data_IF_683560924472
#
_entry.id   IF_683560924472
#
_cell.length_a   1.000
_cell.length_b   1.000
_cell.length_c   1.000
_cell.angle_alpha   90.00
_cell.angle_beta   90.00
_cell.angle_gamma   90.00
#
_symmetry.space_group_name_H-M   'P 1'
#
loop_
_entity.id
_entity.type
_entity.pdbx_description
1 polymer ?
#
# COMPACT_ATOMS: atom_id res chain seq x y z
N UNK A 1 -25.07 11.67 50.04
CA UNK A 1 -25.74 11.21 48.86
C UNK A 1 -27.32 11.53 48.75
N UNK A 2 -27.50 12.36 48.02
CA UNK A 2 -28.60 13.61 47.29
C UNK A 2 -28.66 13.01 45.76
N UNK A 3 -30.05 12.12 45.78
CA UNK A 3 -30.48 12.38 44.37
C UNK A 3 -30.98 13.11 43.54
N UNK A 4 -30.45 13.91 42.93
CA UNK A 4 -31.41 14.36 41.79
C UNK A 4 -31.89 13.88 40.62
N UNK A 5 -32.98 14.15 40.82
CA UNK A 5 -33.78 13.21 39.04
C UNK A 5 -33.53 14.29 38.33
N UNK A 6 -33.58 13.79 37.09
CA UNK A 6 -33.47 14.91 36.02
C UNK A 6 -34.77 13.70 35.15
N UNK A 7 -35.69 14.11 34.63
CA UNK A 7 -36.86 14.11 33.55
C UNK A 7 -36.59 14.32 32.26
N UNK A 8 -36.70 13.58 31.47
CA UNK A 8 -37.13 13.91 30.23
C UNK A 8 -37.62 14.67 29.54
N UNK A 9 -37.05 15.12 27.62
CA UNK A 9 -37.42 15.47 26.72
C UNK A 9 -37.61 14.38 25.50
N UNK A 10 -38.11 13.47 25.05
CA UNK A 10 -38.21 12.73 23.86
C UNK A 10 -39.27 13.76 23.35
N UNK A 11 -38.86 14.39 21.62
CA UNK A 11 -39.34 14.77 20.79
C UNK A 11 -39.54 14.10 19.81
N UNK A 12 -40.57 13.84 18.97
CA UNK A 12 -40.78 12.63 18.28
C UNK A 12 -42.40 13.80 17.06
N UNK A 13 -41.31 13.12 15.39
CA UNK A 13 -42.08 13.43 14.55
C UNK A 13 -43.03 14.43 14.40
N UNK A 14 -42.90 15.26 12.92
CA UNK A 14 -43.97 14.13 11.81
C UNK A 14 -42.94 14.53 10.62
N UNK A 15 -43.55 13.12 9.56
CA UNK A 15 -43.37 12.78 8.29
C UNK A 15 -44.28 13.63 7.62
N UNK A 16 -44.11 14.14 6.55
CA UNK A 16 -45.27 14.49 5.39
C UNK A 16 -44.70 13.83 4.19
N UNK A 17 -45.24 13.01 3.22
CA UNK A 17 -46.47 13.31 2.15
C UNK A 17 -46.29 13.86 1.41
N UNK A 18 -46.06 13.30 0.22
CA UNK A 18 -46.94 12.69 -1.02
C UNK A 18 -47.16 14.00 -2.65
N UNK A 19 -47.17 13.13 -3.42
CA UNK A 19 -47.63 13.77 -4.91
C UNK A 19 -47.79 14.56 -5.65
N UNK A 20 -47.52 14.64 -7.13
CA UNK A 20 -48.43 14.87 -8.13
C UNK A 20 -47.55 14.64 -9.25
N UNK A 21 -47.85 14.36 -10.80
CA UNK A 21 -47.43 14.21 -11.72
C UNK A 21 -47.79 15.21 -12.80
N UNK A 22 -47.42 15.16 -13.60
CA UNK A 22 -47.55 15.05 -15.59
C UNK A 22 -46.97 17.33 -15.49
N UNK A 23 -46.65 17.28 -16.65
CA UNK A 23 -46.39 18.28 -17.64
C UNK A 23 -45.40 17.79 -19.14
N UNK A 24 -46.73 17.57 -20.43
CA UNK A 24 -46.01 17.51 -21.74
C UNK A 24 -45.65 18.84 -22.28
N UNK A 25 -44.23 18.26 -23.07
CA UNK A 25 -44.18 18.87 -24.48
C UNK A 25 -42.63 17.99 -24.67
N UNK A 26 -42.73 17.43 -26.40
CA UNK A 26 -43.05 17.78 -27.46
C UNK A 26 -41.89 18.38 -28.41
N UNK A 27 -41.30 18.20 -29.15
CA UNK A 27 -40.24 19.19 -29.70
C UNK A 27 -39.23 17.93 -30.34
N UNK A 28 -39.79 17.91 -31.71
CA UNK A 28 -39.31 16.67 -33.08
C UNK A 28 -38.21 17.69 -33.61
N UNK A 29 -37.15 17.43 -33.96
CA UNK A 29 -35.47 17.88 -34.70
C UNK A 29 -35.13 16.93 -34.70
N UNK A 30 -34.50 16.79 -36.34
CA UNK A 30 -33.64 16.07 -37.95
C UNK A 30 -32.52 15.10 -37.42
N UNK A 31 -32.45 13.84 -37.70
CA UNK A 31 -31.36 12.76 -37.43
C UNK A 31 -31.07 13.47 -38.62
N UNK A 32 -29.30 13.49 -38.98
CA UNK A 32 -28.79 13.51 -39.47
C UNK A 32 -28.23 12.11 -40.07
N UNK A 33 -28.30 11.23 -41.07
CA UNK A 33 -28.19 9.68 -41.49
C UNK A 33 -26.40 9.96 -41.56
N UNK A 34 -25.54 8.78 -40.80
CA UNK A 34 -24.63 8.43 -41.68
C UNK A 34 -24.24 6.84 -41.26
N UNK A 35 -24.47 6.47 -42.63
CA UNK A 35 -23.22 5.22 -42.66
C UNK A 35 -23.65 3.80 -41.89
N UNK A 36 -24.39 3.27 -42.01
CA UNK A 36 -24.53 1.21 -42.30
C UNK A 36 -22.81 1.03 -42.64
N UNK A 37 -22.09 0.59 -41.99
CA UNK A 37 -20.67 -0.20 -42.32
C UNK A 37 -20.77 -1.67 -41.79
N UNK A 38 -21.73 -2.68 -42.54
CA UNK A 38 -21.22 -3.75 -42.25
C UNK A 38 -20.04 -4.40 -41.22
N UNK A 39 -20.83 -5.05 -40.52
CA UNK A 39 -19.64 -6.06 -39.36
C UNK A 39 -20.54 -7.35 -39.70
N UNK A 40 -19.52 -8.53 -39.53
CA UNK A 40 -19.87 -9.66 -40.01
C UNK A 40 -20.61 -10.71 -39.06
N UNK A 41 -21.54 -11.55 -39.31
CA UNK A 41 -21.48 -13.00 -38.58
C UNK A 41 -20.50 -13.97 -38.31
N UNK A 42 -19.98 -14.33 -37.78
CA UNK A 42 -19.11 -15.81 -37.31
C UNK A 42 -19.13 -16.12 -36.10
N UNK A 43 -20.32 -16.75 -35.53
CA UNK A 43 -20.00 -18.29 -35.69
C UNK A 43 -19.09 -18.80 -35.06
N UNK A 44 -19.57 -18.83 -33.45
CA UNK A 44 -18.77 -19.84 -32.45
C UNK A 44 -18.62 -21.39 -32.97
N UNK A 45 -16.98 -21.95 -32.54
CA UNK A 45 -16.31 -22.69 -33.08
C UNK A 45 -15.64 -23.35 -31.75
N UNK A 46 -15.81 -24.69 -31.35
CA UNK A 46 -15.41 -25.55 -30.40
C UNK A 46 -13.90 -25.40 -30.25
N UNK A 47 -13.12 -25.80 -29.04
CA UNK A 47 -12.01 -26.74 -28.43
C UNK A 47 -12.13 -27.91 -29.19
N UNK A 48 -10.94 -28.35 -29.77
CA UNK A 48 -10.79 -29.27 -29.37
C UNK A 48 -9.15 -29.53 -27.67
N UNK A 49 -9.54 -30.58 -27.32
CA UNK A 49 -8.59 -31.31 -26.41
C UNK A 49 -7.97 -32.07 -27.87
N UNK A 50 -6.47 -32.35 -26.82
CA UNK A 50 -5.66 -32.98 -27.70
C UNK A 50 -4.85 -33.74 -26.33
N UNK A 51 -4.67 -34.94 -26.47
CA UNK A 51 -4.01 -35.94 -25.45
C UNK A 51 -2.80 -36.46 -26.04
N UNK A 52 -1.81 -36.59 -25.01
CA UNK A 52 -1.20 -37.62 -24.91
C UNK A 52 0.41 -37.23 -24.72
N UNK A 53 1.24 -37.78 -23.81
CA UNK A 53 2.24 -38.52 -23.60
C UNK A 53 3.58 -38.07 -23.54
N UNK A 54 4.54 -39.12 -22.74
CA UNK A 54 5.30 -38.32 -21.98
C UNK A 54 7.24 -38.93 -22.31
N UNK A 55 7.88 -38.21 -23.01
CA UNK A 55 9.61 -38.80 -22.54
C UNK A 55 9.89 -38.63 -21.23
N UNK A 56 10.65 -39.89 -21.11
CA UNK A 56 12.02 -40.03 -20.04
C UNK A 56 13.16 -39.85 -20.87
N UNK A 57 14.18 -39.43 -20.41
CA UNK A 57 15.70 -38.81 -20.45
C UNK A 57 16.73 -38.87 -19.51
N UNK A 58 16.91 -40.45 -18.53
CA UNK A 58 18.32 -40.38 -17.70
C UNK A 58 18.90 -39.87 -18.55
N UNK A 59 20.32 -39.48 -17.90
CA UNK A 59 22.08 -39.16 -18.42
C UNK A 59 22.75 -38.56 -17.26
N UNK A 60 23.60 -39.90 -16.39
CA UNK A 60 24.73 -39.48 -15.44
C UNK A 60 25.74 -39.09 -16.01
N UNK A 61 26.74 -38.94 -15.33
CA UNK A 61 28.21 -38.59 -15.48
C UNK A 61 28.68 -37.69 -15.28
N UNK A 62 29.21 -36.99 -13.95
CA UNK A 62 30.88 -37.89 -13.30
C UNK A 62 31.44 -37.83 -14.00
N UNK A 63 32.39 -36.77 -14.21
CA UNK A 63 33.80 -36.67 -14.19
C UNK A 63 34.89 -35.56 -13.00
N UNK A 64 35.20 -35.82 -12.40
CA UNK A 64 36.21 -34.99 -11.40
C UNK A 64 37.02 -34.27 -11.78
N UNK A 65 37.52 -33.35 -11.26
CA UNK A 65 38.86 -32.53 -10.93
C UNK A 65 39.56 -31.98 -9.52
N UNK A 66 39.72 -32.54 -9.58
CA UNK A 66 41.33 -32.30 -8.20
C UNK A 66 42.57 -31.84 -8.52
N UNK A 67 42.61 -30.76 -8.20
CA UNK A 67 44.79 -30.30 -8.11
C UNK A 67 44.62 -28.85 -7.95
N UNK A 68 45.67 -28.30 -7.87
CA UNK A 68 46.45 -28.13 -6.25
C UNK A 68 46.76 -26.69 -6.35
N UNK A 69 47.29 -26.37 -5.49
CA UNK A 69 48.70 -25.48 -5.25
C UNK A 69 47.85 -23.31 -5.45
N UNK A 70 48.33 -22.21 -4.84
CA UNK A 70 49.66 -22.24 -4.04
C UNK A 70 48.64 -20.87 -2.92
N UNK A 71 49.08 -20.76 -1.76
CA UNK A 71 50.33 -20.63 -1.04
C UNK A 71 50.54 -19.75 0.21
N UNK A 72 51.47 -20.07 1.56
CA UNK A 72 51.07 -19.40 2.52
C UNK A 72 51.49 -17.70 2.55
N UNK A 73 51.08 -16.87 3.26
CA UNK A 73 51.88 -16.48 4.56
C UNK A 73 51.35 -15.30 5.31
N UNK A 74 51.75 -15.21 6.44
CA UNK A 74 51.30 -14.58 7.39
C UNK A 74 52.27 -12.98 7.62
N UNK A 75 51.14 -12.37 8.43
CA UNK A 75 52.23 -10.77 8.46
C UNK A 75 51.57 -10.29 9.99
N UNK A 76 51.59 -10.14 10.87
CA UNK A 76 51.16 -9.54 12.12
C UNK A 76 52.37 -8.34 12.09
N UNK A 77 51.57 -7.23 11.90
CA UNK A 77 52.65 -5.73 12.33
C UNK A 77 52.26 -4.62 13.18
N UNK A 78 52.36 -4.86 14.46
CA UNK A 78 52.31 -3.83 15.10
C UNK A 78 53.01 -2.81 14.44
N UNK A 79 52.67 -1.12 14.45
CA UNK A 79 53.66 -0.24 13.95
C UNK A 79 52.83 0.98 14.14
N UNK A 80 52.75 1.47 15.43
CA UNK A 80 52.55 2.77 15.73
C UNK A 80 53.62 3.76 14.92
N UNK A 81 52.76 4.78 14.20
CA UNK A 81 53.58 5.88 14.11
C UNK A 81 52.49 7.41 14.27
N UNK A 82 52.88 8.01 14.93
CA UNK A 82 52.38 9.67 14.90
C UNK A 82 52.45 10.10 14.10
N UNK A 83 51.65 10.96 13.03
CA UNK A 83 51.71 11.75 11.62
C UNK A 83 50.91 12.59 12.19
N UNK A 84 50.19 14.22 12.38
CA UNK A 84 49.69 15.09 12.38
C UNK A 84 49.34 15.83 11.06
N UNK A 85 48.45 15.53 10.56
CA UNK A 85 48.10 16.27 9.09
C UNK A 85 46.38 16.87 9.62
N UNK A 86 46.98 18.34 9.23
CA UNK A 86 45.77 19.24 9.30
C UNK A 86 44.68 19.47 8.19
N UNK A 87 43.83 18.31 8.39
CA UNK A 87 42.84 18.52 7.36
C UNK A 87 41.69 19.62 7.58
N UNK A 88 41.49 20.17 7.40
CA UNK A 88 39.87 21.07 7.71
C UNK A 88 38.74 20.13 7.36
N UNK A 89 38.36 18.92 7.43
CA UNK A 89 37.16 18.61 7.08
C UNK A 89 35.64 19.69 7.21
N UNK A 90 35.40 20.15 6.77
CA UNK A 90 34.06 21.18 6.58
C UNK A 90 33.00 19.52 6.26
N UNK A 91 33.16 19.22 7.78
CA UNK A 91 31.48 18.69 8.45
C UNK A 91 30.16 19.32 8.15
N UNK A 92 29.94 20.13 6.93
CA UNK A 92 28.85 20.64 6.88
C UNK A 92 27.77 19.63 6.74
N UNK A 93 26.79 19.59 7.58
CA UNK A 93 25.94 18.72 7.62
C UNK A 93 24.80 18.81 6.22
N UNK A 94 24.46 18.45 5.04
CA UNK A 94 23.64 18.48 4.45
C UNK A 94 22.54 18.93 4.92
N UNK A 95 21.71 19.83 5.14
CA UNK A 95 20.41 19.64 5.40
C UNK A 95 19.23 19.28 4.05
N UNK A 96 19.71 17.86 4.20
CA UNK A 96 17.92 17.11 3.92
C UNK A 96 16.79 17.35 4.56
N UNK A 97 16.73 18.87 5.15
CA UNK A 97 15.15 19.00 5.22
C UNK A 97 14.53 18.29 4.93
N UNK A 98 13.65 17.01 5.43
CA UNK A 98 12.24 16.65 5.49
C UNK A 98 11.25 17.92 5.31
N UNK A 99 10.68 17.66 4.28
CA UNK A 99 9.17 18.66 4.18
C UNK A 99 8.63 19.18 5.70
N UNK A 100 8.53 20.69 5.85
CA UNK A 100 7.91 20.55 7.49
C UNK A 100 6.62 19.69 7.95
N UNK A 101 6.77 19.14 8.85
CA UNK A 101 5.97 18.75 9.22
C UNK A 101 4.17 18.77 9.40
N UNK A 102 3.28 19.22 8.06
CA UNK A 102 2.19 19.33 8.25
C UNK A 102 1.53 18.04 8.14
N UNK A 103 0.93 17.77 9.48
CA UNK A 103 0.29 16.73 9.97
C UNK A 103 -0.75 17.10 10.25
N UNK A 104 -2.14 16.95 9.36
CA UNK A 104 -3.91 17.15 9.96
C UNK A 104 -4.73 15.76 8.94
N UNK A 105 -5.74 16.26 9.12
CA UNK A 105 -6.59 14.28 9.11
C UNK A 105 -7.44 14.55 7.92
N UNK A 106 -6.75 15.14 7.16
CA UNK A 106 -7.34 15.57 5.27
C UNK A 106 -6.45 14.41 4.73
N UNK A 107 -7.37 13.82 3.92
CA UNK A 107 -6.43 13.14 2.65
C UNK A 107 -5.14 13.54 2.43
N UNK A 108 -4.21 12.44 2.31
CA UNK A 108 -2.91 12.66 1.66
C UNK A 108 -2.94 11.78 0.77
N UNK A 109 -2.33 12.18 -0.44
CA UNK A 109 -2.39 11.87 -1.87
C UNK A 109 -1.21 11.53 -2.86
N UNK A 110 -0.92 11.16 -3.68
CA UNK A 110 0.39 11.02 -4.64
C UNK A 110 0.25 10.02 -5.43
N UNK A 111 0.36 10.53 -6.64
CA UNK A 111 -0.10 9.75 -8.09
C UNK A 111 1.10 8.63 -8.43
N UNK A 112 1.08 7.10 -8.65
CA UNK A 112 1.81 6.55 -9.13
C UNK A 112 2.93 6.89 -10.37
N UNK A 113 4.39 7.08 -10.60
CA UNK A 113 4.95 7.08 -11.97
C UNK A 113 4.89 6.11 -12.41
N UNK A 114 5.72 5.81 -13.76
CA UNK A 114 6.25 4.54 -14.91
C UNK A 114 5.28 4.58 -15.45
N UNK A 115 3.92 4.78 -15.84
CA UNK A 115 3.12 4.36 -16.89
C UNK A 115 2.45 3.23 -16.88
N UNK A 116 2.24 2.98 -15.30
CA UNK A 116 1.49 1.59 -15.42
C UNK A 116 2.66 0.31 -15.37
N UNK A 117 3.94 0.54 -16.28
CA UNK A 117 5.28 -0.45 -15.64
C UNK A 117 5.61 -0.79 -14.41
N UNK A 118 5.20 -0.10 -13.12
CA UNK A 118 5.70 -0.17 -12.37
C UNK A 118 5.12 -1.41 -11.34
N UNK A 119 5.36 -2.48 -11.14
CA UNK A 119 5.37 -3.71 -10.62
C UNK A 119 5.47 -4.15 -8.80
N UNK A 120 5.03 -3.43 -7.67
CA UNK A 120 5.57 -3.15 -6.80
C UNK A 120 4.62 -4.35 -5.86
N UNK A 121 5.28 -4.95 -4.63
CA UNK A 121 4.35 -5.63 -3.81
C UNK A 121 4.80 -5.33 -2.11
N UNK A 122 4.05 -5.23 -1.61
CA UNK A 122 4.32 -5.23 0.01
C UNK A 122 4.75 -6.35 0.12
N UNK A 123 6.48 -5.99 0.56
CA UNK A 123 7.54 -7.21 1.02
C UNK A 123 7.10 -7.51 2.87
N UNK A 124 7.21 -6.09 3.59
CA UNK A 124 6.81 -6.48 4.88
C UNK A 124 6.20 -5.00 5.48
N UNK A 125 5.52 -5.53 6.68
CA UNK A 125 5.00 -4.17 7.23
C UNK A 125 5.56 -3.77 8.51
N UNK A 126 5.91 -2.61 9.03
CA UNK A 126 6.79 -2.20 10.55
C UNK A 126 6.35 -1.49 11.06
N UNK A 127 5.78 -1.21 12.35
CA UNK A 127 5.68 -0.54 13.36
C UNK A 127 6.45 0.22 13.90
N UNK A 128 6.45 1.08 14.24
CA UNK A 128 7.74 2.05 15.78
C UNK A 128 7.26 3.56 16.36
N UNK A 129 7.37 3.56 17.48
CA UNK A 129 7.15 4.87 18.21
C UNK A 129 8.10 5.63 17.78
N UNK A 130 7.98 6.86 17.59
CA UNK A 130 8.57 8.23 17.46
C UNK A 130 8.45 9.18 18.66
N UNK A 131 9.05 10.05 19.00
CA UNK A 131 8.56 11.16 19.92
C UNK A 131 7.13 12.13 19.05
N UNK A 132 6.46 12.46 19.84
CA UNK A 132 4.93 12.60 19.09
C UNK A 132 4.19 12.16 18.09
N UNK A 133 5.28 10.77 17.51
CA UNK A 133 4.47 10.17 16.64
C UNK A 133 4.47 8.54 16.29
N UNK A 134 3.45 7.93 16.16
CA UNK A 134 3.81 6.34 15.92
C UNK A 134 4.12 6.09 14.57
N UNK A 135 4.76 5.49 13.82
CA UNK A 135 5.07 5.12 12.36
C UNK A 135 5.12 3.74 11.85
N UNK A 136 3.87 3.57 10.93
CA UNK A 136 3.86 2.43 10.13
C UNK A 136 4.63 3.06 8.58
N UNK A 137 5.46 1.44 8.45
CA UNK A 137 6.15 1.32 7.29
C UNK A 137 5.99 0.12 6.31
N UNK A 138 5.41 0.64 5.17
CA UNK A 138 5.19 -0.34 4.04
C UNK A 138 6.35 -0.43 3.14
N UNK A 139 7.39 -1.40 3.19
CA UNK A 139 8.72 -1.84 2.76
C UNK A 139 8.11 -2.44 1.20
N UNK A 140 8.24 -1.50 0.16
CA UNK A 140 8.02 -2.29 -1.38
C UNK A 140 9.51 -2.83 -1.96
N UNK A 141 8.66 -4.15 -2.77
CA UNK A 141 9.95 -4.98 -3.52
C UNK A 141 9.26 -5.07 -4.76
N UNK A 142 10.11 -5.68 -5.84
CA UNK A 142 9.40 -5.56 -7.25
C UNK A 142 10.60 -4.94 -7.99
N UNK A 143 9.90 -5.05 -9.51
CA UNK A 143 10.26 -4.15 -10.75
C UNK A 143 9.92 -2.90 -11.24
N UNK A 144 10.02 -2.13 -11.79
CA UNK A 144 9.47 -0.85 -13.02
C UNK A 144 10.51 0.50 -12.73
N UNK A 145 9.84 0.98 -14.08
CA UNK A 145 10.86 2.61 -14.10
C UNK A 145 10.02 3.61 -13.06
N UNK A 146 9.16 3.73 -12.14
CA UNK A 146 8.68 4.64 -11.28
C UNK A 146 8.38 3.99 -9.84
N UNK A 147 7.96 5.07 -9.38
CA UNK A 147 7.56 4.66 -7.78
C UNK A 147 6.00 4.49 -7.44
N UNK A 148 5.42 4.17 -6.21
CA UNK A 148 4.32 3.51 -5.78
C UNK A 148 3.68 5.15 -5.40
N UNK A 149 2.34 5.20 -5.65
CA UNK A 149 1.53 6.39 -5.36
C UNK A 149 1.07 5.36 -4.13
N UNK A 150 0.16 6.76 -3.31
CA UNK A 150 -0.98 6.40 -2.47
C UNK A 150 -2.02 7.58 -1.83
N UNK A 151 -3.26 6.82 -1.38
CA UNK A 151 -4.64 7.53 -0.99
C UNK A 151 -4.81 7.34 0.37
N UNK A 152 -4.51 8.08 1.28
CA UNK A 152 -4.51 8.50 2.95
C UNK A 152 -5.64 8.71 3.03
N UNK A 153 -6.56 8.53 3.77
CA UNK A 153 -7.90 9.41 4.30
C UNK A 153 -8.55 8.23 5.32
N UNK A 154 -9.34 9.29 6.34
CA UNK A 154 -10.44 8.32 7.36
C UNK A 154 -11.69 7.87 6.25
N UNK A 155 -12.00 6.53 7.17
CA UNK A 155 -13.18 5.75 6.40
C UNK A 155 -13.80 5.90 7.34
N UNK A 156 -15.32 5.69 7.49
CA UNK A 156 -16.59 5.15 8.24
C UNK A 156 -15.87 3.86 8.91
N UNK A 157 -15.96 2.84 7.84
CA UNK A 157 -15.95 1.07 7.37
C UNK A 157 -14.79 1.05 6.89
N UNK A 158 -13.88 -0.55 7.10
CA UNK A 158 -13.25 -1.18 6.52
C UNK A 158 -13.77 -1.85 5.73
N UNK A 159 -13.86 -1.90 4.60
CA UNK A 159 -14.15 -2.47 3.65
C UNK A 159 -13.48 -3.27 2.65
N UNK A 160 -13.22 -4.44 2.83
CA UNK A 160 -12.39 -5.41 1.37
C UNK A 160 -12.67 -5.29 0.02
N UNK A 161 -11.36 -4.51 -0.65
CA UNK A 161 -11.48 -4.33 -2.29
C UNK A 161 -12.40 -5.38 -3.04
N UNK A 162 -12.84 -5.15 -4.15
CA UNK A 162 -13.50 -5.87 -4.75
C UNK A 162 -15.07 -6.75 -4.52
N UNK A 163 -15.15 -7.37 -3.16
CA UNK A 163 -16.22 -7.73 -2.38
C UNK A 163 -17.16 -6.75 -1.59
N UNK A 164 -16.38 -5.62 -1.07
CA UNK A 164 -17.21 -4.80 -0.30
C UNK A 164 -17.65 -5.31 0.89
N UNK A 165 -17.42 -6.96 1.46
CA UNK A 165 -16.94 -7.02 2.80
C UNK A 165 -16.69 -6.22 4.12
N UNK A 166 -17.30 -5.82 4.63
CA UNK A 166 -16.95 -4.72 6.04
C UNK A 166 -15.98 -6.09 6.98
N UNK A 167 -14.64 -5.72 7.24
CA UNK A 167 -13.78 -5.83 8.09
C UNK A 167 -13.69 -5.23 9.56
N UNK A 168 -13.50 -5.92 10.46
CA UNK A 168 -12.98 -5.67 12.30
C UNK A 168 -11.78 -4.83 12.04
N UNK A 169 -11.85 -3.64 12.58
CA UNK A 169 -10.13 -2.85 12.85
C UNK A 169 -10.26 -2.53 14.29
N UNK A 170 -8.90 -3.02 15.61
CA UNK A 170 -9.28 -2.20 16.06
C UNK A 170 -9.02 -1.08 16.55
N UNK A 171 -9.86 0.02 16.66
CA UNK A 171 -9.32 1.50 17.42
C UNK A 171 -10.88 2.11 16.92
N UNK A 172 -10.78 3.56 17.45
CA UNK A 172 -12.12 4.39 17.34
C UNK A 172 -11.96 5.01 16.11
N UNK A 173 -11.03 5.20 15.22
CA UNK A 173 -10.91 5.90 13.84
C UNK A 173 -10.66 4.98 12.95
N UNK A 174 -10.72 4.63 11.87
CA UNK A 174 -10.29 3.80 10.68
C UNK A 174 -9.76 4.86 9.40
N UNK A 175 -8.22 4.89 9.25
CA UNK A 175 -7.51 5.31 8.12
C UNK A 175 -7.79 4.05 7.18
N UNK A 176 -7.67 3.85 6.23
CA UNK A 176 -7.65 3.57 4.88
C UNK A 176 -6.39 3.82 4.28
N UNK A 177 -5.23 3.42 4.02
CA UNK A 177 -4.02 3.06 3.10
C UNK A 177 -4.25 2.42 1.96
N UNK A 178 -4.68 3.44 0.88
CA UNK A 178 -4.24 2.49 -0.51
C UNK A 178 -2.79 2.91 -1.48
N UNK A 179 -2.50 1.99 -1.71
CA UNK A 179 -0.90 1.89 -2.23
C UNK A 179 -0.68 1.67 -3.84
N UNK A 180 -0.87 2.38 -4.65
CA UNK A 180 -0.87 2.23 -5.92
C UNK A 180 0.41 2.63 -6.71
N UNK A 181 0.29 1.32 -8.02
CA UNK A 181 1.16 0.85 -8.69
C UNK A 181 2.05 -0.25 -7.62
N UNK A 182 1.41 -1.37 -7.33
CA UNK A 182 1.24 -2.43 -6.76
C UNK A 182 0.74 -3.39 -7.68
N UNK A 183 1.27 -4.74 -7.57
CA UNK A 183 1.07 -6.20 -7.86
C UNK A 183 0.63 -7.32 -7.65
N UNK A 184 0.65 -8.21 -7.91
CA UNK A 184 0.45 -9.68 -6.95
C UNK A 184 1.77 -9.83 -7.36
N UNK A 185 2.33 -10.77 -5.60
CA UNK A 185 3.70 -11.69 -5.58
C UNK A 185 4.01 -12.14 -6.63
N UNK A 186 2.65 -12.83 -7.47
CA UNK A 186 3.50 -13.49 -8.59
C UNK A 186 3.88 -12.93 -10.01
N UNK A 187 3.65 -11.47 -9.75
CA UNK A 187 3.34 -10.67 -11.07
C UNK A 187 5.24 -9.63 -10.64
N UNK A 188 5.11 -9.33 -9.59
CA UNK A 188 6.26 -8.84 -9.01
C UNK A 188 7.81 -9.25 -8.95
N UNK A 189 7.54 -10.83 -8.91
CA UNK A 189 8.45 -12.02 -8.65
C UNK A 189 8.87 -11.92 -7.54
N UNK A 190 8.48 -11.21 -6.33
CA UNK A 190 9.21 -11.22 -5.03
C UNK A 190 7.84 -11.54 -4.01
N UNK A 191 7.68 -11.95 -2.38
CA UNK A 191 7.07 -12.77 -1.51
C UNK A 191 6.16 -11.37 -1.12
N UNK A 192 4.81 -11.80 -0.81
CA UNK A 192 3.89 -10.74 -0.61
C UNK A 192 4.73 -10.51 1.05
N UNK A 193 3.91 -9.48 2.03
CA UNK A 193 3.86 -9.57 3.61
C UNK A 193 3.05 -10.65 4.02
N UNK A 194 3.23 -10.66 4.94
CA UNK A 194 2.47 -11.47 5.99
C UNK A 194 0.43 -10.66 6.56
N UNK A 195 -0.56 -11.43 6.49
CA UNK A 195 -1.34 -10.67 6.55
C UNK A 195 -2.35 -11.27 7.96
N UNK A 196 -1.31 -11.52 8.60
CA UNK A 196 -1.84 -11.44 10.08
C UNK A 196 -2.27 -10.26 10.64
N UNK A 197 -2.88 -9.68 11.36
CA UNK A 197 -3.26 -8.14 11.74
C UNK A 197 -1.84 -7.71 12.80
N UNK A 198 -1.51 -6.71 12.61
CA UNK A 198 -0.66 -6.28 13.50
C UNK A 198 -0.96 -5.42 14.47
N UNK A 199 -0.83 -5.65 15.89
CA UNK A 199 -1.15 -4.95 17.13
C UNK A 199 -0.30 -4.50 17.98
N UNK A 200 0.88 -3.35 17.43
CA UNK A 200 2.02 -2.57 18.42
C UNK A 200 1.44 -2.66 19.83
N UNK A 201 2.29 -2.83 20.82
CA UNK A 201 2.05 -3.05 22.08
C UNK A 201 2.88 -1.87 22.63
N UNK A 202 3.41 -1.04 22.18
CA UNK A 202 4.25 0.16 22.43
C UNK A 202 3.65 1.31 22.07
N UNK A 203 2.82 1.42 21.10
CA UNK A 203 2.65 2.93 20.32
C UNK A 203 1.08 3.28 20.65
N UNK A 204 1.33 4.55 20.98
CA UNK A 204 0.55 5.36 21.19
C UNK A 204 -1.07 5.83 20.02
N UNK A 205 -1.01 6.18 19.44
CA UNK A 205 -1.68 6.36 17.99
C UNK A 205 -2.15 5.07 17.52
N UNK A 206 -1.27 4.14 17.01
CA UNK A 206 -1.71 2.98 16.26
C UNK A 206 -1.92 1.49 17.27
N UNK A 207 -3.24 1.23 16.85
CA UNK A 207 -3.46 0.36 17.50
C UNK A 207 -3.81 -1.42 16.97
N UNK A 208 -3.95 -1.22 15.53
CA UNK A 208 -4.01 -2.17 14.56
C UNK A 208 -3.38 -1.51 13.29
N UNK A 209 -2.38 -2.54 12.57
CA UNK A 209 -2.38 -2.43 11.59
C UNK A 209 -3.37 -4.08 10.70
N UNK A 210 -3.78 -3.44 9.78
CA UNK A 210 -4.66 -4.95 9.44
C UNK A 210 -4.28 -4.59 7.61
N UNK A 211 -3.69 -5.31 6.98
CA UNK A 211 -3.40 -5.70 6.04
C UNK A 211 -4.15 -6.58 5.18
N UNK A 212 -5.19 -6.34 3.99
CA UNK A 212 -5.50 -7.18 3.59
C UNK A 212 -5.06 -7.36 2.11
N UNK A 213 -5.19 -6.75 1.05
CA UNK A 213 -4.58 -7.82 -0.73
C UNK A 213 -4.33 -6.53 -1.45
N UNK A 214 -3.58 -6.66 -2.26
CA UNK A 214 -3.23 -6.91 -3.67
C UNK A 214 -5.01 -7.01 -4.73
N UNK A 215 -5.71 -5.73 -5.14
CA UNK A 215 -6.42 -5.64 -6.12
C UNK A 215 -6.42 -4.40 -7.51
N UNK A 216 -6.32 -5.05 -8.19
CA UNK A 216 -6.32 -3.73 -9.41
C UNK A 216 -5.59 -2.61 -9.33
N UNK A 217 -4.42 -2.81 -9.22
CA UNK A 217 -3.08 -2.20 -8.97
C UNK A 217 -3.04 -1.67 -7.69
N UNK A 218 -4.03 -1.99 -6.91
CA UNK A 218 -4.07 -1.05 -5.06
C UNK A 218 -3.38 -2.20 -4.38
N UNK A 219 -2.61 -2.06 -3.28
CA UNK A 219 -2.32 -2.87 -2.14
C UNK A 219 -2.97 -1.92 -0.71
N UNK A 220 -3.88 -2.46 0.11
CA UNK A 220 -5.21 -2.28 0.77
C UNK A 220 -4.53 -2.97 2.23
N UNK A 221 -4.24 -1.69 3.09
CA UNK A 221 -4.17 -1.64 4.21
C UNK A 221 -5.56 -0.90 5.53
N UNK A 222 -5.75 -1.02 6.60
CA UNK A 222 -6.47 -0.37 7.28
C UNK A 222 -5.94 -0.17 8.87
N UNK A 223 -5.49 0.68 9.56
CA UNK A 223 -5.06 1.17 10.34
C UNK A 223 -5.92 1.56 11.37
N UNK A 224 -6.14 0.90 12.50
CA UNK A 224 -6.99 1.68 13.53
C UNK A 224 -6.18 2.37 14.59
N UNK A 225 -7.08 3.28 14.87
CA UNK A 225 -6.81 4.73 15.24
C UNK A 225 -7.05 5.12 16.58
N UNK A 226 -6.18 4.86 17.70
CA UNK A 226 -6.82 5.40 19.67
C UNK A 226 -7.45 6.13 19.63
N UNK A 227 -8.41 6.73 20.12
CA UNK A 227 -9.40 8.31 20.75
C UNK A 227 -9.60 8.89 19.29
N UNK A 228 -10.04 8.65 18.27
CA UNK A 228 -10.88 8.83 16.64
C UNK A 228 -9.58 9.41 16.33
N UNK A 229 -9.78 10.34 15.20
CA UNK A 229 -9.10 10.74 14.03
C UNK A 229 -7.65 11.48 14.49
N UNK A 230 -6.65 11.14 14.54
CA UNK A 230 -5.46 12.09 14.81
C UNK A 230 -4.99 12.34 13.76
N UNK A 231 -3.89 13.70 13.66
CA UNK A 231 -2.97 14.25 12.29
C UNK A 231 -2.25 12.98 11.93
N UNK A 232 -2.12 12.28 10.31
CA UNK A 232 -1.27 12.38 9.64
C UNK A 232 -0.36 13.20 8.70
N UNK A 233 0.43 12.22 8.21
CA UNK A 233 1.15 12.54 6.93
C UNK A 233 1.93 11.25 6.11
N UNK A 234 1.85 11.21 5.11
CA UNK A 234 2.08 10.30 4.38
C UNK A 234 3.51 10.58 3.29
N UNK A 235 4.61 10.00 2.90
CA UNK A 235 5.79 10.38 1.92
C UNK A 235 6.10 9.03 1.77
N UNK A 236 7.37 9.16 0.80
CA UNK A 236 8.17 8.22 0.01
C UNK A 236 9.30 8.20 0.40
N UNK A 237 10.31 7.04 0.89
CA UNK A 237 11.99 6.66 1.04
C UNK A 237 12.19 6.00 -0.20
N UNK A 238 13.26 6.39 -0.91
CA UNK A 238 13.42 5.15 -1.85
C UNK A 238 14.74 4.41 -1.21
N UNK A 239 15.63 3.83 -2.15
CA UNK A 239 16.69 3.07 -1.20
C UNK A 239 16.55 2.09 -0.07
N UNK A 240 15.53 1.22 0.87
CA UNK A 240 14.60 0.53 -0.49
C UNK A 240 13.32 1.64 -0.20
N UNK A 241 12.50 1.24 -1.46
CA UNK A 241 11.37 1.82 -1.86
C UNK A 241 10.41 1.54 -0.37
N UNK A 242 9.72 2.39 0.21
CA UNK A 242 8.95 2.78 1.19
C UNK A 242 7.70 3.68 1.13
N UNK A 243 6.11 3.33 1.80
CA UNK A 243 5.63 4.47 1.85
C UNK A 243 5.55 4.16 3.53
N UNK A 244 5.84 5.25 4.17
CA UNK A 244 5.58 6.02 5.02
C UNK A 244 4.39 6.65 5.80
N UNK A 245 3.82 6.06 6.46
CA UNK A 245 2.45 6.69 7.40
C UNK A 245 2.95 7.03 9.09
N UNK A 246 3.06 8.40 9.27
CA UNK A 246 3.31 8.84 10.69
C UNK A 246 1.85 9.25 11.21
N UNK A 247 1.66 9.03 12.47
CA UNK A 247 0.22 9.27 13.03
C UNK A 247 0.57 9.73 14.57
N UNK A 248 0.51 11.66 14.19
CA UNK A 248 0.41 12.04 15.69
C UNK A 248 -0.35 11.31 17.31
N UNK A 249 0.56 11.33 18.00
CA UNK A 249 0.02 10.95 19.42
C UNK A 249 1.00 12.25 20.70
#
# INVERSE_FOLDING_TARGET
MTPRRSLVAALVLPAVVALVAAGCTGGDGPRPETSASDGGTSAASATPADDGGPGDGGGAGDDGGADDGEGSDGGSGDGGGSGADDGSGDDTPAPTSAPPFVADTRPDQAEPTGAGGTLLTVTDIRTGVHPGFDRVVFDLGGTGPGAPGWDVRYVPEALDDGSGHRVEVAGDAILQVRISGTAAPTDSGVPGADRTPIRPADTEAVEEVLYRTWFEGYSTAFVGIDDGERPFRVFLLTDPVRVVLDVQH
#
